data_IF_764852981128
#
_entry.id   IF_764852981128
#
_cell.length_a   1.000
_cell.length_b   1.000
_cell.length_c   1.000
_cell.angle_alpha   90.00
_cell.angle_beta   90.00
_cell.angle_gamma   90.00
#
_symmetry.space_group_name_H-M   'P 1'
#
loop_
_entity.id
_entity.type
_entity.pdbx_description
1 polymer ?
#
# COMPACT_ATOMS: atom_id res chain seq x y z
N UNK A 1 -18.79 -7.98 3.13
CA UNK A 1 -17.47 -8.12 1.56
C UNK A 1 -16.33 -8.89 2.70
N UNK A 2 -15.92 -10.24 2.32
CA UNK A 2 -15.00 -11.28 2.92
C UNK A 2 -13.75 -10.51 2.16
N UNK A 3 -12.78 -9.94 2.67
CA UNK A 3 -11.55 -9.67 2.09
C UNK A 3 -10.36 -10.72 2.51
N UNK A 4 -10.84 -11.67 3.69
CA UNK A 4 -9.98 -12.44 4.68
C UNK A 4 -9.07 -13.80 3.62
N UNK A 5 -9.57 -13.66 2.90
CA UNK A 5 -8.87 -14.61 1.56
C UNK A 5 -8.60 -14.01 0.44
N UNK A 6 -8.36 -12.57 0.31
CA UNK A 6 -8.19 -11.58 -0.98
C UNK A 6 -6.57 -12.27 -0.99
N UNK A 7 -5.87 -11.85 -2.44
CA UNK A 7 -4.42 -11.44 -2.28
C UNK A 7 -4.43 -10.02 -2.98
N UNK A 8 -3.72 -9.36 -2.43
CA UNK A 8 -3.31 -7.95 -3.22
C UNK A 8 -2.37 -6.91 -2.20
N UNK A 9 -2.84 -5.53 -1.89
CA UNK A 9 -2.68 -4.96 -0.94
C UNK A 9 -3.25 -4.37 -0.10
N UNK A 10 -2.49 -3.90 1.41
CA UNK A 10 -3.33 -3.16 2.21
C UNK A 10 -2.67 -2.48 2.65
N UNK A 11 -3.38 -1.35 3.21
CA UNK A 11 -2.78 -0.04 4.29
C UNK A 11 -3.42 0.00 5.89
N UNK A 12 -2.04 0.07 6.66
CA UNK A 12 -2.53 0.34 7.82
C UNK A 12 -2.44 1.69 8.35
N UNK A 13 -3.78 2.06 9.32
CA UNK A 13 -3.78 3.91 9.80
C UNK A 13 -3.98 4.08 11.14
N UNK A 14 -3.38 4.58 11.51
CA UNK A 14 -3.73 5.09 12.91
C UNK A 14 -5.16 5.53 12.93
N UNK A 15 -5.47 6.07 14.24
CA UNK A 15 -7.15 6.98 14.71
C UNK A 15 -7.11 7.93 13.56
N UNK A 16 -6.37 8.33 13.76
CA UNK A 16 -6.12 9.99 12.84
C UNK A 16 -6.18 9.52 11.12
N UNK A 17 -6.21 8.20 10.43
CA UNK A 17 -5.97 8.31 9.63
C UNK A 17 -4.82 8.45 8.72
N UNK A 18 -4.18 8.69 9.43
CA UNK A 18 -2.65 8.58 8.95
C UNK A 18 -2.25 7.30 8.31
N UNK A 19 -1.00 6.92 7.52
CA UNK A 19 -1.04 5.51 6.62
C UNK A 19 0.18 5.25 7.85
N UNK A 20 0.42 4.41 8.82
CA UNK A 20 1.27 3.76 9.56
C UNK A 20 2.26 2.61 8.89
N UNK A 21 1.78 2.12 8.18
CA UNK A 21 2.22 0.86 7.48
C UNK A 21 1.64 0.51 5.79
N UNK A 22 2.20 0.43 4.84
CA UNK A 22 1.94 -0.28 3.77
C UNK A 22 2.57 -1.92 3.33
N UNK A 23 1.75 -2.90 2.76
CA UNK A 23 1.55 -4.00 2.05
C UNK A 23 0.82 -4.77 1.68
N UNK A 24 1.56 -6.08 1.30
CA UNK A 24 1.26 -6.66 0.73
C UNK A 24 1.15 -8.55 1.05
N UNK A 25 0.12 -9.31 0.22
CA UNK A 25 -0.66 -10.10 0.80
C UNK A 25 -0.98 -11.28 -0.48
N UNK A 26 -0.19 -12.43 -0.98
CA UNK A 26 -0.71 -13.52 -2.00
C UNK A 26 0.55 -13.81 -2.26
N UNK A 27 1.78 -12.93 -2.23
CA UNK A 27 3.13 -13.45 -2.87
C UNK A 27 3.48 -15.00 -2.68
N UNK A 28 3.41 -15.94 -3.78
CA UNK A 28 3.73 -17.32 -3.65
C UNK A 28 5.22 -17.07 -4.37
N UNK A 29 5.74 -17.65 -3.27
CA UNK A 29 7.60 -18.11 -3.42
C UNK A 29 7.46 -19.77 -3.93
N UNK A 30 9.16 -19.88 -4.12
CA UNK A 30 9.42 -21.19 -4.81
C UNK A 30 8.71 -22.34 -3.94
N UNK A 31 9.11 -22.15 -3.12
CA UNK A 31 8.36 -23.45 -1.51
C UNK A 31 7.48 -23.41 -0.95
N UNK A 32 6.59 -22.54 -1.37
CA UNK A 32 4.99 -22.07 -0.73
C UNK A 32 3.68 -22.42 -1.66
N UNK A 33 2.68 -23.01 -1.06
CA UNK A 33 1.38 -23.29 -2.10
C UNK A 33 0.23 -21.88 -1.70
N UNK A 34 0.17 -20.94 -2.01
CA UNK A 34 -0.78 -20.14 -1.71
C UNK A 34 -0.59 -19.20 -1.53
N UNK A 35 0.78 -18.73 -1.15
CA UNK A 35 0.84 -17.26 -0.34
C UNK A 35 0.08 -17.30 1.14
N UNK A 36 0.36 -16.12 1.78
CA UNK A 36 -0.06 -15.57 2.78
C UNK A 36 -1.41 -14.62 2.63
N UNK A 37 -2.75 -14.88 2.88
CA UNK A 37 -3.82 -14.30 2.70
C UNK A 37 -3.64 -12.35 3.40
N UNK A 38 -4.68 -11.94 3.04
CA UNK A 38 -4.85 -10.56 3.90
C UNK A 38 -5.33 -10.58 5.17
N UNK A 39 -6.24 -11.82 5.35
CA UNK A 39 -6.32 -11.93 6.65
C UNK A 39 -5.38 -12.98 8.34
N UNK A 40 -4.90 -13.27 6.91
CA UNK A 40 -3.36 -13.83 7.52
C UNK A 40 -2.61 -13.18 8.15
N UNK A 41 -2.06 -11.74 7.46
CA UNK A 41 -1.22 -10.44 7.54
C UNK A 41 -1.90 -9.89 8.49
N UNK A 42 -2.77 -9.61 8.54
CA UNK A 42 -3.84 -8.62 9.59
C UNK A 42 -3.87 -9.43 10.76
N UNK A 43 -3.82 -10.88 11.17
CA UNK A 43 -3.97 -11.42 12.23
C UNK A 43 -2.03 -11.55 12.67
N UNK A 44 -1.18 -11.49 11.73
CA UNK A 44 0.30 -11.73 12.10
C UNK A 44 0.58 -10.32 12.86
N UNK A 45 -0.50 -8.84 11.92
CA UNK A 45 -0.07 -7.65 12.56
C UNK A 45 -0.87 -7.24 13.60
N UNK A 46 -1.88 -8.28 14.33
CA UNK A 46 -2.89 -7.79 15.94
C UNK A 46 -1.53 -8.63 16.79
N UNK A 47 -0.59 -9.49 16.37
CA UNK A 47 0.20 -9.71 17.17
C UNK A 47 1.67 -9.59 17.01
N UNK A 48 1.91 -8.40 16.79
CA UNK A 48 3.32 -8.00 16.38
C UNK A 48 3.95 -6.89 17.03
N UNK A 49 4.79 -6.27 16.81
CA UNK A 49 5.62 -5.07 17.66
C UNK A 49 4.79 -4.03 17.61
N UNK A 50 4.40 -4.05 16.33
CA UNK A 50 3.43 -2.40 16.06
C UNK A 50 1.80 -2.78 16.28
N UNK A 51 1.70 -3.99 17.21
CA UNK A 51 -0.06 -4.12 17.09
C UNK A 51 -0.57 -3.07 17.42
N UNK A 52 -0.29 -2.15 18.38
CA UNK A 52 -0.67 -0.98 19.11
C UNK A 52 -0.77 0.21 18.36
N UNK A 53 0.29 0.07 16.83
CA UNK A 53 0.60 0.99 16.05
C UNK A 53 -0.73 1.42 14.91
N UNK A 54 -1.22 0.79 15.27
CA UNK A 54 -3.06 1.12 14.19
C UNK A 54 -4.06 0.89 14.31
N UNK A 55 -4.84 1.37 13.89
CA UNK A 55 -6.32 0.73 14.25
C UNK A 55 -7.03 0.40 13.34
N UNK A 56 -7.30 1.55 12.03
CA UNK A 56 -8.17 0.95 11.02
C UNK A 56 -6.87 0.49 9.67
N UNK A 57 -7.84 -0.16 9.26
CA UNK A 57 -6.92 -0.85 7.72
C UNK A 57 -8.06 -0.46 6.52
N UNK A 58 -7.69 -0.47 5.25
CA UNK A 58 -7.71 -0.48 4.13
C UNK A 58 -7.14 -1.64 3.33
N UNK A 59 -7.77 -2.11 1.95
CA UNK A 59 -7.50 -3.03 0.92
C UNK A 59 -8.18 -3.02 -0.15
N UNK A 60 -6.92 -3.36 -1.18
CA UNK A 60 -7.30 -3.54 -2.52
C UNK A 60 -6.95 -4.97 -3.04
N UNK A 61 -7.56 -5.84 -3.56
CA UNK A 61 -7.54 -7.20 -3.55
C UNK A 61 -7.66 -7.28 -5.22
N UNK A 62 -6.83 -8.37 -5.82
CA UNK A 62 -6.56 -8.33 -7.33
C UNK A 62 -7.57 -9.76 -7.86
N UNK A 63 -8.51 -10.58 -7.17
CA UNK A 63 -8.93 -11.54 -7.45
C UNK A 63 -10.60 -11.23 -7.20
N UNK A 64 -10.79 -11.41 -8.27
CA UNK A 64 -12.13 -11.14 -8.42
C UNK A 64 -12.96 -12.30 -7.71
N UNK A 65 -13.74 -11.00 -6.31
CA UNK A 65 -14.98 -11.60 -5.72
C UNK A 65 -16.14 -11.84 -6.06
N UNK A 66 -16.38 -13.30 -5.69
CA UNK A 66 -18.01 -13.62 -5.58
C UNK A 66 -19.00 -12.76 -5.34
N UNK A 67 -19.92 -12.25 -6.20
CA UNK A 67 -20.48 -10.89 -5.37
C UNK A 67 -22.01 -11.21 -4.55
N UNK A 68 -22.12 -12.68 -4.13
CA UNK A 68 -22.93 -12.94 -3.72
C UNK A 68 -22.44 -12.21 -1.83
N UNK A 69 -23.59 -11.80 -1.42
CA UNK A 69 -23.82 -11.71 -0.03
C UNK A 69 -22.86 -12.67 0.88
N UNK A 70 -21.83 -12.62 1.91
CA UNK A 70 -21.81 -13.46 2.77
C UNK A 70 -22.70 -14.51 3.35
N UNK A 71 -23.93 -13.18 3.73
CA UNK A 71 -25.27 -13.93 4.38
C UNK A 71 -26.04 -15.11 3.59
N UNK A 72 -25.95 -14.81 2.36
CA UNK A 72 -26.31 -16.33 1.37
C UNK A 72 -25.23 -17.45 1.09
N UNK A 73 -24.55 -17.04 1.27
CA UNK A 73 -23.53 -18.61 1.22
C UNK A 73 -23.01 -19.43 2.31
N UNK A 74 -22.78 -20.46 2.17
CA UNK A 74 -22.86 -21.81 3.00
C UNK A 74 -21.58 -21.82 3.51
N UNK A 75 -21.38 -21.78 4.86
CA UNK A 75 -20.04 -21.80 5.91
C UNK A 75 -19.12 -22.29 5.11
N UNK A 76 -19.14 -23.57 4.72
CA UNK A 76 -18.56 -24.02 3.75
C UNK A 76 -17.46 -23.09 2.05
N UNK A 77 -18.84 -22.92 1.85
CA UNK A 77 -18.38 -21.62 0.69
C UNK A 77 -17.47 -20.65 1.00
N UNK A 78 -17.59 -20.03 2.40
CA UNK A 78 -17.46 -18.65 2.63
C UNK A 78 -15.80 -19.48 3.40
N UNK A 79 -15.43 -20.93 3.40
CA UNK A 79 -14.66 -21.64 4.04
C UNK A 79 -13.65 -21.72 2.46
N UNK A 80 -13.72 -21.29 1.47
CA UNK A 80 -13.29 -22.34 0.09
C UNK A 80 -14.10 -21.17 -0.97
N UNK A 81 -13.94 -19.69 -0.81
CA UNK A 81 -13.82 -18.75 -2.57
C UNK A 81 -12.47 -19.36 -3.34
N UNK A 82 -13.54 -19.96 -4.33
CA UNK A 82 -12.75 -19.64 -5.91
C UNK A 82 -12.24 -17.97 -6.63
N UNK A 83 -11.08 -18.12 -6.76
CA UNK A 83 -10.59 -17.00 -7.39
C UNK A 83 -9.50 -16.87 -8.57
N UNK A 84 -10.39 -16.29 -9.36
CA UNK A 84 -10.25 -16.29 -11.17
C UNK A 84 -9.16 -15.16 -11.46
N UNK A 85 -8.19 -14.85 -11.86
CA UNK A 85 -7.29 -14.34 -12.87
C UNK A 85 -8.24 -13.61 -13.58
N UNK A 86 -8.20 -12.15 -13.75
CA UNK A 86 -8.38 -11.64 -15.12
C UNK A 86 -7.52 -12.41 -16.56
N UNK A 87 -7.94 -13.05 -17.81
CA UNK A 87 -7.12 -13.96 -18.34
C UNK A 87 -6.09 -13.38 -19.37
N UNK A 88 -6.15 -11.92 -19.10
CA UNK A 88 -5.30 -10.78 -20.36
C UNK A 88 -3.62 -10.89 -19.81
N UNK A 89 -2.94 -11.50 -19.05
CA UNK A 89 -1.73 -11.35 -19.26
C UNK A 89 -0.54 -12.51 -19.33
N UNK A 90 0.55 -12.53 -20.04
CA UNK A 90 0.60 -13.85 -20.71
C UNK A 90 2.04 -14.62 -19.99
N UNK A 91 1.76 -14.31 -18.72
CA UNK A 91 2.82 -15.52 -17.70
C UNK A 91 2.16 -16.05 -16.68
N UNK A 92 2.56 -16.85 -16.87
CA UNK A 92 2.39 -17.76 -15.38
C UNK A 92 1.43 -16.77 -14.13
N UNK A 93 0.35 -17.41 -13.63
CA UNK A 93 -0.39 -16.27 -13.25
C UNK A 93 0.53 -16.29 -11.76
N UNK A 94 0.61 -16.71 -11.20
CA UNK A 94 1.24 -16.80 -10.02
C UNK A 94 2.97 -15.29 -10.18
N UNK A 95 3.47 -15.24 -11.53
CA UNK A 95 4.30 -14.94 -11.84
C UNK A 95 3.68 -13.28 -11.83
N UNK A 96 2.72 -13.20 -12.94
CA UNK A 96 2.39 -11.42 -12.73
C UNK A 96 1.32 -11.18 -11.79
N UNK A 97 0.92 -12.23 -10.76
CA UNK A 97 0.37 -11.91 -9.96
C UNK A 97 1.58 -11.07 -8.84
N UNK A 98 2.61 -11.81 -8.63
CA UNK A 98 3.96 -11.68 -7.45
C UNK A 98 4.30 -9.92 -8.34
N UNK A 99 4.24 -10.07 -9.94
CA UNK A 99 5.08 -8.45 -9.97
C UNK A 99 3.56 -7.26 -9.66
N UNK A 100 2.14 -7.61 -9.64
CA UNK A 100 1.46 -6.49 -9.22
C UNK A 100 1.40 -6.38 -7.87
N UNK A 101 1.43 -7.19 -7.08
CA UNK A 101 1.43 -7.15 -5.43
C UNK A 101 2.91 -6.39 -5.21
N UNK A 102 3.89 -7.03 -5.92
CA UNK A 102 5.36 -5.60 -5.90
C UNK A 102 5.09 -4.54 -6.12
N UNK A 103 4.83 -4.18 -6.88
CA UNK A 103 4.41 -2.99 -7.78
C UNK A 103 3.62 -2.05 -7.00
N UNK A 104 2.41 -2.75 -6.58
CA UNK A 104 1.34 -1.81 -5.92
C UNK A 104 1.85 -1.28 -4.08
N UNK A 105 2.50 -2.73 -3.88
CA UNK A 105 3.64 -2.54 -2.64
C UNK A 105 4.34 -1.08 -2.63
N UNK A 106 5.38 -0.83 -3.60
CA UNK A 106 6.09 -0.25 -3.40
C UNK A 106 6.20 1.07 -4.23
N UNK A 107 4.23 1.19 -4.85
CA UNK A 107 3.92 2.58 -5.01
C UNK A 107 3.33 2.85 -3.63
N UNK A 108 3.10 2.27 -3.19
CA UNK A 108 2.33 2.95 -1.68
C UNK A 108 3.33 2.90 -0.54
N UNK A 109 4.50 2.56 -0.75
CA UNK A 109 5.42 2.90 0.16
C UNK A 109 5.70 3.86 -0.11
N UNK A 110 6.35 4.36 -1.36
CA UNK A 110 6.92 5.86 -1.86
C UNK A 110 5.58 6.83 -1.59
N UNK A 111 4.66 6.48 -2.04
CA UNK A 111 3.60 7.55 -2.25
C UNK A 111 3.41 8.03 -1.11
N UNK A 112 3.55 6.66 0.41
CA UNK A 112 2.60 7.29 1.76
C UNK A 112 3.89 8.03 2.53
N UNK A 113 5.08 6.95 2.42
CA UNK A 113 6.15 6.68 3.25
C UNK A 113 5.63 6.74 4.80
N UNK A 114 5.24 5.26 4.80
CA UNK A 114 4.79 5.24 5.89
C UNK A 114 5.66 4.69 7.41
N UNK A 115 5.85 4.93 8.39
CA UNK A 115 6.60 4.70 9.71
C UNK A 115 7.04 3.81 10.02
N UNK A 116 6.40 2.75 9.70
CA UNK A 116 6.46 1.51 10.05
C UNK A 116 7.40 0.40 8.80
N UNK A 117 6.80 0.97 7.70
CA UNK A 117 7.96 1.13 6.76
C UNK A 117 9.28 0.69 6.66
N UNK A 118 10.30 -0.64 7.46
CA UNK A 118 11.76 -0.08 7.57
C UNK A 118 12.47 0.24 6.13
N UNK A 119 11.64 -0.46 4.72
CA UNK A 119 12.29 -0.29 3.56
C UNK A 119 11.73 0.50 2.60
N UNK A 120 12.17 1.39 1.86
CA UNK A 120 11.35 1.53 0.17
C UNK A 120 11.00 1.29 0.04
N UNK A 121 9.81 1.25 -1.64
CA UNK A 121 9.37 0.73 -2.33
C UNK A 121 10.53 0.10 -2.95
N UNK A 122 10.43 -1.10 -3.16
CA UNK A 122 10.85 -1.79 -4.46
C UNK A 122 11.06 -1.77 -6.18
N UNK A 123 11.39 -0.67 -6.44
CA UNK A 123 11.09 -0.22 -7.63
C UNK A 123 12.39 -0.22 -8.51
N UNK A 124 12.58 -1.31 -9.45
CA UNK A 124 14.19 -1.31 -9.86
C UNK A 124 14.05 -1.31 -11.43
N UNK A 125 13.07 -1.05 -11.74
CA UNK A 125 12.95 -0.52 -13.18
C UNK A 125 11.79 1.08 -13.17
N UNK A 126 11.57 1.51 -11.79
CA UNK A 126 11.23 3.51 -12.31
C UNK A 126 12.26 3.85 -12.84
N UNK A 127 11.79 4.81 -13.94
CA UNK A 127 12.32 6.30 -13.91
C UNK A 127 11.48 6.71 -13.39
N UNK A 128 12.38 8.29 -12.35
CA UNK A 128 11.71 9.51 -11.92
C UNK A 128 11.58 10.40 -13.14
N UNK A 129 9.92 10.92 -13.44
CA UNK A 129 9.53 11.85 -13.63
C UNK A 129 9.30 13.32 -13.35
N UNK A 130 9.74 14.28 -13.54
CA UNK A 130 9.62 15.39 -12.73
C UNK A 130 8.08 15.73 -13.17
N UNK A 131 6.73 16.04 -12.64
CA UNK A 131 5.72 16.67 -13.45
C UNK A 131 6.24 18.38 -13.63
N UNK A 132 5.60 18.70 -14.65
CA UNK A 132 5.75 19.61 -15.19
C UNK A 132 4.97 20.70 -14.74
N UNK A 133 5.46 21.81 -13.76
CA UNK A 133 4.50 22.59 -13.07
C UNK A 133 4.73 24.38 -13.84
N UNK A 134 4.01 24.69 -14.42
CA UNK A 134 4.36 26.28 -15.00
C UNK A 134 4.21 27.19 -13.74
N UNK A 135 5.44 27.88 -13.85
CA UNK A 135 5.74 28.96 -13.18
C UNK A 135 4.68 28.90 -11.68
N UNK A 136 5.47 28.09 -11.14
CA UNK A 136 4.78 28.51 -9.47
C UNK A 136 5.12 29.76 -8.62
N UNK A 137 4.60 31.14 -8.97
CA UNK A 137 5.39 32.77 -9.20
C UNK A 137 6.32 32.58 -7.93
N UNK A 138 7.50 33.14 -7.81
CA UNK A 138 8.40 33.32 -6.97
C UNK A 138 7.84 33.08 -5.91
N UNK A 139 8.24 32.75 -4.71
CA UNK A 139 7.53 33.00 -3.58
C UNK A 139 8.69 34.35 -3.32
N UNK A 140 7.95 35.70 -2.65
CA UNK A 140 8.56 36.95 -2.32
C UNK A 140 9.55 36.66 -1.17
N UNK A 141 10.46 36.27 -1.57
CA UNK A 141 11.49 36.41 -0.46
C UNK A 141 11.12 37.46 0.70
N UNK A 142 11.27 36.81 1.94
CA UNK A 142 11.11 38.52 3.29
C UNK A 142 12.48 39.26 2.89
N UNK A 143 12.25 40.47 3.20
CA UNK A 143 13.26 41.08 2.67
C UNK A 143 14.22 40.76 3.78
N UNK A 144 15.65 40.94 3.39
CA UNK A 144 16.79 40.42 3.92
C UNK A 144 16.80 41.47 5.18
N UNK A 145 16.78 40.91 6.72
CA UNK A 145 17.03 41.73 8.02
C UNK A 145 18.30 42.65 8.19
N UNK A 146 19.14 42.78 6.72
CA UNK A 146 20.01 43.27 7.12
C UNK A 146 20.94 44.74 6.59
N UNK A 147 19.49 45.00 6.18
CA UNK A 147 19.41 46.60 5.48
C UNK A 147 18.65 47.39 6.92
N UNK A 148 17.96 47.26 7.83
CA UNK A 148 17.85 47.72 8.71
C UNK A 148 18.33 48.56 9.89
N UNK A 149 19.93 47.86 10.26
CA UNK A 149 20.68 48.05 11.23
C UNK A 149 21.75 49.66 10.68
N UNK A 150 21.95 49.79 9.47
CA UNK A 150 22.56 50.48 9.16
C UNK A 150 22.05 52.09 8.81
N UNK A 151 20.94 52.10 8.76
CA UNK A 151 19.89 53.30 8.46
C UNK A 151 19.77 54.21 10.40
N UNK A 152 20.35 54.12 11.38
CA UNK A 152 19.98 54.53 12.61
C UNK A 152 21.31 55.32 13.58
N UNK A 153 22.12 54.90 12.58
CA UNK A 153 23.75 55.62 12.89
C UNK A 153 23.93 57.05 12.02
N UNK A 154 23.42 57.34 11.21
CA UNK A 154 23.69 59.34 10.54
C UNK A 154 22.59 59.78 11.45
#
# INVERSE_FOLDING_TARGET
MNFYRQKGVYILYSDALQPVYAGQAGLTRKNSTGGQSIGDRLYAHSRGVYRNGWSLFSWFGFLETERLPLTCMSDEQRQKPVWTMPTGLPSAPDATLNTLLASFEAILIEGFTPRFNARRGDLPDAVIVDQYEPDAAPAESPPREREARMALLE
#
